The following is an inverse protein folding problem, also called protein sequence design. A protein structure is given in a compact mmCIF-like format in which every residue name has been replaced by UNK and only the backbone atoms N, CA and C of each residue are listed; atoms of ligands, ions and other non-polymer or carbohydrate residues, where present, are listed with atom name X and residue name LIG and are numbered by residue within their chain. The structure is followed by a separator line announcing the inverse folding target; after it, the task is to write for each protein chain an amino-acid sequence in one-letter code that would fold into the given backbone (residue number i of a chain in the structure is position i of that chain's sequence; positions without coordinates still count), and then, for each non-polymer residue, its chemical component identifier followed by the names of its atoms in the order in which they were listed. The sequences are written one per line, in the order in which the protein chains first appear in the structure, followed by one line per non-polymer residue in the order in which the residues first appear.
data_IF_654415936423
#
_entry.id   IF_654415936423
#
_cell.length_a   1.000
_cell.length_b   1.000
_cell.length_c   1.000
_cell.angle_alpha   90.00
_cell.angle_beta   90.00
_cell.angle_gamma   90.00
#
_symmetry.space_group_name_H-M   'P 1'
#
loop_
_entity.id
_entity.type
_entity.pdbx_description
1 polymer ?
#
# COMPACT_ATOMS: atom_id res chain seq x y z
N UNK A 1 -7.48 1.60 -0.33
CA UNK A 1 -6.42 1.87 0.62
C UNK A 1 -5.40 2.26 0.30
N UNK A 2 -4.65 1.33 -0.54
CA UNK A 2 -3.45 1.51 -0.96
C UNK A 2 -2.99 3.22 -1.81
N UNK A 3 -4.10 3.52 -2.08
CA UNK A 3 -3.61 4.98 -2.31
C UNK A 3 -3.80 6.10 -1.24
N UNK A 4 -4.15 5.85 -0.21
CA UNK A 4 -3.91 6.77 1.32
C UNK A 4 -2.67 6.10 1.89
N UNK A 5 -2.44 5.20 2.32
CA UNK A 5 -1.14 4.11 2.67
C UNK A 5 0.19 4.53 1.62
N UNK A 6 0.38 4.82 0.64
CA UNK A 6 0.79 5.53 0.10
C UNK A 6 1.07 6.83 0.26
N UNK A 7 0.37 7.60 0.02
CA UNK A 7 0.51 9.03 0.10
C UNK A 7 0.98 9.19 1.90
N UNK A 8 1.00 8.72 2.68
CA UNK A 8 1.26 9.05 3.82
C UNK A 8 2.46 8.28 4.14
N UNK A 9 3.10 7.22 3.36
CA UNK A 9 4.41 6.75 3.45
C UNK A 9 5.11 7.93 2.86
N UNK A 10 4.75 8.08 1.43
CA UNK A 10 5.66 9.20 0.53
C UNK A 10 5.60 11.04 1.54
N UNK A 11 4.65 10.87 2.30
CA UNK A 11 4.70 12.22 2.88
C UNK A 11 5.75 12.01 4.27
N UNK A 12 5.93 11.12 4.46
CA UNK A 12 7.06 10.61 5.63
C UNK A 12 7.70 9.14 5.75
N UNK A 13 8.77 8.68 5.20
CA UNK A 13 9.45 7.59 4.99
C UNK A 13 9.85 7.56 6.69
N UNK A 14 9.37 6.70 7.37
CA UNK A 14 9.15 6.46 8.76
C UNK A 14 10.24 5.45 9.16
N UNK A 15 11.12 5.29 9.47
CA UNK A 15 11.63 3.73 10.26
C UNK A 15 12.08 3.72 11.25
N UNK A 16 11.12 2.37 11.85
CA UNK A 16 11.68 2.47 13.44
C UNK A 16 12.36 0.93 13.60
N UNK A 17 12.74 1.06 14.51
CA UNK A 17 14.29 0.26 15.68
C UNK A 17 13.56 -1.15 15.50
N UNK A 18 14.11 -2.19 15.50
CA UNK A 18 13.73 -3.57 15.43
C UNK A 18 14.57 -4.19 16.98
N UNK A 19 13.57 -4.50 17.41
CA UNK A 19 14.18 -5.14 19.04
C UNK A 19 13.55 -6.70 19.41
N UNK A 20 14.08 -7.76 19.11
CA UNK A 20 15.34 -7.78 18.44
C UNK A 20 15.33 -7.69 16.91
N UNK A 21 16.51 -7.57 16.13
CA UNK A 21 17.09 -7.57 14.46
C UNK A 21 16.01 -8.92 14.03
N UNK A 22 15.79 -8.78 12.72
CA UNK A 22 15.57 -9.84 11.73
C UNK A 22 16.61 -10.52 11.50
N UNK A 23 17.13 -11.11 11.76
CA UNK A 23 18.41 -12.37 10.65
C UNK A 23 17.71 -12.64 9.59
N UNK A 24 18.70 -12.11 8.24
CA UNK A 24 18.22 -12.70 7.03
C UNK A 24 19.88 -13.47 6.55
N UNK A 25 19.49 -14.57 5.78
CA UNK A 25 20.62 -15.81 5.41
C UNK A 25 20.85 -15.15 4.02
N UNK A 26 22.04 -15.48 3.68
CA UNK A 26 22.49 -15.52 2.82
C UNK A 26 22.12 -14.26 1.31
N UNK A 27 21.92 -12.98 1.74
CA UNK A 27 21.68 -11.93 1.00
C UNK A 27 23.47 -11.61 0.28
N UNK A 28 22.88 -11.77 -1.41
CA UNK A 28 23.78 -11.09 -1.53
C UNK A 28 24.45 -9.22 -1.66
N UNK A 29 25.28 -9.42 -2.31
CA UNK A 29 26.01 -7.60 -1.94
C UNK A 29 25.34 -6.68 -2.52
N UNK A 30 24.20 -7.51 -3.92
CA UNK A 30 23.23 -6.04 -4.47
C UNK A 30 22.15 -5.99 -3.63
N UNK A 31 21.96 -6.94 -2.70
CA UNK A 31 20.29 -7.36 -1.63
C UNK A 31 20.95 -6.58 -0.69
N UNK A 32 22.07 -5.96 -0.52
CA UNK A 32 22.41 -5.45 1.14
C UNK A 32 22.33 -3.56 0.60
N UNK A 33 23.20 -3.74 -0.57
CA UNK A 33 22.83 -2.58 -0.75
C UNK A 33 21.48 -1.78 -1.50
N UNK A 34 20.83 -2.41 -1.96
CA UNK A 34 19.54 -2.33 -2.05
C UNK A 34 18.57 -1.65 -0.76
N UNK A 35 18.67 -2.74 0.16
CA UNK A 35 17.92 -2.22 1.37
C UNK A 35 19.21 -0.97 2.33
N UNK A 36 20.26 -0.77 2.32
CA UNK A 36 20.64 0.63 2.49
C UNK A 36 20.47 1.75 1.62
N UNK A 37 20.40 1.62 0.32
CA UNK A 37 19.78 2.44 -0.48
C UNK A 37 18.42 3.20 -0.26
N UNK A 38 17.51 2.28 0.52
CA UNK A 38 16.04 2.63 1.17
C UNK A 38 16.48 3.24 2.26
N UNK A 39 17.20 3.38 3.14
CA UNK A 39 17.34 3.59 4.64
C UNK A 39 17.47 2.20 5.32
N UNK A 40 17.63 1.16 5.14
CA UNK A 40 17.42 -0.12 6.28
C UNK A 40 18.92 -0.38 6.43
N UNK A 41 18.87 -0.29 7.88
CA UNK A 41 19.97 -0.78 9.11
C UNK A 41 20.64 -1.86 8.62
N UNK A 42 21.42 -2.15 7.62
CA UNK A 42 21.92 -4.09 7.40
C UNK A 42 23.33 -3.97 8.20
N UNK A 43 23.96 -4.95 9.18
CA UNK A 43 24.59 -5.06 9.61
C UNK A 43 25.31 -6.86 9.64
N UNK A 44 26.86 -7.18 9.57
CA UNK A 44 26.94 -8.44 9.46
C UNK A 44 26.74 -9.02 10.87
N UNK A 45 25.96 -10.45 11.22
CA UNK A 45 25.61 -10.89 12.30
C UNK A 45 26.39 -12.25 12.39
N UNK A 46 27.33 -12.67 11.63
CA UNK A 46 28.20 -14.03 11.83
C UNK A 46 28.82 -14.49 9.98
N UNK A 47 28.96 -15.50 9.48
CA UNK A 47 28.69 -15.96 8.33
C UNK A 47 27.47 -16.47 7.51
N UNK A 48 27.27 -15.45 6.25
CA UNK A 48 26.16 -15.85 5.91
C UNK A 48 25.08 -14.84 6.37
N UNK A 49 24.88 -13.89 7.28
CA UNK A 49 23.75 -13.48 8.22
C UNK A 49 24.08 -12.58 8.48
N UNK A 50 22.94 -11.57 8.09
CA UNK A 50 22.78 -10.20 7.74
C UNK A 50 21.37 -9.69 9.19
N UNK A 51 21.77 -8.62 10.04
CA UNK A 51 21.40 -8.13 10.89
C UNK A 51 20.15 -6.99 10.53
N UNK A 52 19.07 -6.77 10.35
CA UNK A 52 18.29 -5.90 9.61
C UNK A 52 17.81 -5.00 11.36
N UNK A 53 18.06 -4.22 11.34
CA UNK A 53 17.93 -3.20 12.84
C UNK A 53 16.64 -2.28 12.75
N UNK A 54 16.53 -2.10 11.38
CA UNK A 54 15.10 -1.38 11.49
C UNK A 54 14.30 -1.28 10.42
N UNK A 55 13.16 -1.13 10.29
CA UNK A 55 11.87 -1.32 8.99
C UNK A 55 11.14 -0.09 8.81
N UNK A 56 10.70 -0.18 7.91
CA UNK A 56 9.06 0.84 7.74
C UNK A 56 8.45 0.51 8.36
N UNK A 57 7.73 1.36 9.31
CA UNK A 57 6.71 1.56 10.10
C UNK A 57 5.60 0.49 10.01
N UNK A 58 4.70 0.65 8.82
CA UNK A 58 3.57 -0.28 8.55
C UNK A 58 4.16 -1.23 8.83
N UNK A 59 5.29 -1.97 8.02
CA UNK A 59 5.48 -3.33 7.87
C UNK A 59 6.03 -3.77 9.81
N UNK A 60 5.45 -3.35 10.82
CA UNK A 60 6.53 -4.05 12.22
C UNK A 60 5.50 -5.18 12.83
N UNK A 61 3.73 -4.34 12.38
CA UNK A 61 2.83 -5.52 13.01
C UNK A 61 2.16 -6.71 12.42
N UNK A 62 3.24 -6.79 11.49
CA UNK A 62 3.22 -8.05 10.27
C UNK A 62 3.75 -9.08 11.01
N UNK A 63 3.19 -10.36 10.21
CA UNK A 63 3.86 -11.47 10.77
C UNK A 63 5.01 -12.02 9.65
N UNK A 64 4.55 -11.82 8.51
CA UNK A 64 5.41 -11.60 7.36
C UNK A 64 6.26 -10.87 7.03
N UNK A 65 6.67 -10.04 7.97
CA UNK A 65 8.15 -8.46 8.16
C UNK A 65 9.32 -9.17 7.59
N UNK A 66 10.04 -10.54 7.89
CA UNK A 66 10.95 -10.98 7.34
C UNK A 66 10.72 -11.05 5.79
N UNK A 67 9.63 -11.76 5.34
CA UNK A 67 9.55 -11.79 3.55
C UNK A 67 9.66 -10.22 3.20
N UNK A 68 8.83 -9.42 3.59
CA UNK A 68 8.87 -8.41 3.48
C UNK A 68 9.62 -7.35 3.22
N UNK A 69 11.53 -7.66 4.16
CA UNK A 69 12.47 -6.86 4.26
C UNK A 69 13.17 -7.81 3.01
N UNK A 70 13.18 -8.90 2.96
CA UNK A 70 13.30 -9.91 1.53
C UNK A 70 12.93 -9.39 0.30
N UNK A 71 11.98 -9.18 0.13
CA UNK A 71 11.02 -8.59 -1.02
C UNK A 71 11.34 -7.21 -1.56
N UNK A 72 11.57 -6.32 -0.04
CA UNK A 72 12.37 -4.94 -0.42
C UNK A 72 13.86 -5.10 -1.39
N UNK A 73 14.80 -5.93 -0.82
CA UNK A 73 15.84 -6.51 -1.31
C UNK A 73 16.07 -6.62 -2.83
N UNK A 74 14.79 -7.04 -3.49
CA UNK A 74 14.71 -7.14 -4.90
C UNK A 74 15.22 -6.58 -5.66
N UNK A 75 14.98 -5.20 -5.63
CA UNK A 75 15.41 -4.40 -6.18
C UNK A 75 14.31 -3.05 -6.46
N UNK A 76 14.46 -1.92 -6.75
CA UNK A 76 14.00 -0.77 -7.00
C UNK A 76 14.22 0.41 -6.11
N UNK A 77 13.81 1.70 -6.47
CA UNK A 77 13.98 2.77 -5.88
C UNK A 77 13.47 3.00 -4.42
N UNK A 78 13.80 3.57 -3.67
CA UNK A 78 12.55 4.54 -2.55
C UNK A 78 11.20 4.34 -3.19
N UNK A 79 10.72 5.12 -4.14
CA UNK A 79 9.41 5.12 -4.66
C UNK A 79 8.88 3.61 -4.66
N UNK A 80 9.71 2.73 -4.97
CA UNK A 80 9.01 1.55 -5.59
C UNK A 80 8.89 0.48 -3.98
N UNK A 81 10.00 0.66 -2.91
CA UNK A 81 9.75 0.57 -1.83
C UNK A 81 8.37 0.82 -1.34
N UNK A 82 8.18 2.45 -1.08
CA UNK A 82 7.03 2.75 -1.09
C UNK A 82 5.57 2.26 -1.56
N UNK A 83 5.78 2.09 -2.54
CA UNK A 83 4.28 1.17 -2.94
C UNK A 83 4.07 -0.38 -2.66
N UNK A 84 5.56 -0.57 -2.56
CA UNK A 84 5.57 -2.21 -2.42
C UNK A 84 5.22 -2.74 -0.45
N UNK A 85 5.53 -1.35 0.36
CA UNK A 85 5.22 -1.32 1.63
C UNK A 85 3.73 -1.11 1.61
N UNK A 86 3.04 -0.21 1.08
CA UNK A 86 1.83 0.74 0.48
C UNK A 86 0.74 -0.53 0.43
N UNK A 87 0.99 -1.75 -0.74
CA UNK A 87 0.33 -2.46 -1.38
C UNK A 87 0.11 -3.62 -0.06
N UNK A 88 1.31 -4.45 0.16
CA UNK A 88 1.65 -5.34 1.52
C UNK A 88 0.72 -4.54 2.52
N UNK A 89 0.60 -3.48 3.16
CA UNK A 89 -0.33 -2.79 4.41
C UNK A 89 -1.43 -2.58 4.18
N UNK A 90 -2.17 -2.73 2.89
CA UNK A 90 -3.29 -2.25 2.13
C UNK A 90 -4.27 -3.47 2.97
N UNK A 91 -5.52 -2.98 3.46
CA UNK A 91 -6.90 -3.71 3.94
C UNK A 91 -6.82 -4.38 2.01
N UNK A 92 -7.01 -5.93 2.40
CA UNK A 92 -7.03 -6.42 1.23
C UNK A 92 -8.92 -6.31 0.66
N UNK A 93 -8.96 -7.15 -0.64
CA UNK A 93 -10.56 -6.91 -1.03
C UNK A 93 -10.93 -8.28 -0.13
N UNK A 94 -12.54 -7.92 0.24
CA UNK A 94 -13.36 -9.13 1.11
C UNK A 94 -13.34 -9.27 2.32
N UNK A 95 -11.80 -7.73 3.25
CA UNK A 95 -12.07 -7.88 3.73
C UNK A 95 -13.41 -7.27 4.98
N UNK A 96 -13.93 -7.71 5.77
CA UNK A 96 -14.93 -7.43 6.75
C UNK A 96 -14.51 -5.72 7.29
N UNK A 97 -16.00 -4.75 6.91
CA UNK A 97 -15.46 -3.65 7.46
C UNK A 97 -16.57 -2.95 7.97
N UNK A 98 -16.82 -2.38 9.20
CA UNK A 98 -17.89 -1.50 10.06
C UNK A 98 -18.58 -0.73 9.02
N UNK A 99 -19.70 0.04 8.96
CA UNK A 99 -19.76 1.51 8.44
C UNK A 99 -18.78 2.70 8.80
N UNK A 100 -18.54 2.80 10.00
CA UNK A 100 -17.84 3.79 10.37
C UNK A 100 -16.37 3.57 10.10
N UNK A 101 -15.92 2.11 9.72
CA UNK A 101 -14.11 2.43 9.21
C UNK A 101 -14.83 2.40 8.03
N UNK A 102 -15.55 2.17 6.71
CA UNK A 102 -15.88 2.03 5.38
C UNK A 102 -15.88 4.03 5.35
N UNK A 103 -16.94 4.68 6.19
CA UNK A 103 -16.49 5.58 5.92
C UNK A 103 -15.19 7.01 6.14
N UNK A 104 -14.40 6.11 7.53
CA UNK A 104 -13.15 7.12 7.61
C UNK A 104 -12.27 6.44 6.38
N UNK A 105 -12.22 5.58 5.37
CA UNK A 105 -11.51 5.40 4.37
C UNK A 105 -11.81 5.84 3.31
N UNK A 106 -13.19 6.21 3.22
CA UNK A 106 -13.55 6.79 2.07
C UNK A 106 -12.97 8.82 1.90
N UNK A 107 -13.32 9.37 3.54
CA UNK A 107 -12.78 10.61 3.95
C UNK A 107 -11.50 10.86 3.85
N UNK A 108 -10.18 9.52 4.06
CA UNK A 108 -9.06 9.67 3.56
C UNK A 108 -8.63 9.88 2.79
N UNK A 109 -9.08 8.78 1.59
CA UNK A 109 -9.68 8.44 0.07
C UNK A 109 -9.61 9.85 -0.60
N UNK A 110 -10.68 10.58 -0.16
CA UNK A 110 -10.83 11.66 -0.75
C UNK A 110 -9.59 12.74 -0.51
N UNK A 111 -9.44 13.17 0.20
CA UNK A 111 -8.16 13.67 0.73
C UNK A 111 -6.59 13.71 0.19
N UNK A 112 -6.58 12.50 -0.57
CA UNK A 112 -5.46 12.09 -1.26
C UNK A 112 -5.16 13.12 -2.68
N UNK A 113 -3.99 13.42 -2.96
CA UNK A 113 -3.71 14.44 -4.58
C UNK A 113 -4.30 13.46 -5.45
N UNK A 114 -4.11 12.25 -5.67
CA UNK A 114 -4.75 11.34 -6.69
C UNK A 114 -5.67 10.64 -6.39
N UNK A 115 -6.74 10.84 -6.20
CA UNK A 115 -7.86 9.49 -5.41
C UNK A 115 -8.25 9.39 -6.89
N UNK A 116 -7.56 9.37 -8.12
CA UNK A 116 -8.49 8.38 -9.36
C UNK A 116 -7.49 7.44 -9.29
N UNK A 117 -6.21 7.35 -8.85
CA UNK A 117 -5.56 6.03 -9.28
C UNK A 117 -4.54 5.02 -8.16
N UNK A 118 -4.59 4.47 -8.52
CA UNK A 118 -3.65 3.71 -7.03
C UNK A 118 -2.62 3.88 -7.27
N UNK A 119 -1.74 3.42 -6.35
CA UNK A 119 -0.10 3.79 -6.42
C UNK A 119 0.58 3.54 -7.62
N UNK A 120 0.31 2.42 -8.15
CA UNK A 120 0.99 1.92 -10.15
C UNK A 120 0.21 2.79 -10.84
N UNK A 121 -0.34 3.88 -10.77
CA UNK A 121 -1.14 4.74 -12.15
C UNK A 121 -2.56 4.01 -12.39
N UNK A 122 -3.03 2.68 -11.87
CA UNK A 122 -3.89 2.24 -12.38
C UNK A 122 -5.23 3.13 -11.64
N UNK A 123 -6.52 2.98 -12.78
CA UNK A 123 -7.71 3.52 -12.08
C UNK A 123 -8.11 2.89 -10.99
N UNK A 124 -8.88 3.85 -10.15
CA UNK A 124 -9.68 2.64 -9.03
C UNK A 124 -11.05 2.91 -8.93
N UNK A 125 -11.24 3.50 -10.17
CA UNK A 125 -12.94 3.82 -10.05
C UNK A 125 -13.12 4.74 -11.60
N UNK A 126 -14.26 3.91 -12.37
CA UNK A 126 -14.81 4.96 -13.16
C UNK A 126 -16.06 5.84 -12.88
N UNK A 127 -15.90 7.02 -13.74
CA UNK A 127 -17.25 8.11 -13.02
C UNK A 127 -18.08 7.49 -14.52
N UNK A 128 -19.16 7.41 -13.97
CA UNK A 128 -20.46 7.64 -15.60
C UNK A 128 -21.38 8.74 -14.91
N UNK A 129 -21.78 9.33 -15.98
CA UNK A 129 -23.18 9.94 -16.14
C UNK A 129 -24.00 9.29 -16.42
N UNK A 130 -24.80 9.55 -15.34
CA UNK A 130 -26.75 8.93 -15.76
C UNK A 130 -27.25 9.05 -16.91
N UNK A 131 -26.92 10.12 -17.82
CA UNK A 131 -27.22 9.67 -19.30
C UNK A 131 -26.58 9.04 -20.22
N UNK A 132 -25.06 8.42 -19.32
CA UNK A 132 -24.65 7.25 -20.46
C UNK A 132 -24.63 6.28 -20.11
N UNK A 133 -25.18 6.01 -18.64
CA UNK A 133 -25.92 4.60 -18.37
C UNK A 133 -27.07 4.72 -19.09
N UNK A 134 -27.99 5.42 -19.15
CA UNK A 134 -29.25 5.34 -19.90
C UNK A 134 -29.30 5.04 -20.76
N UNK A 135 -28.45 5.32 -21.78
CA UNK A 135 -27.95 4.97 -23.23
C UNK A 135 -27.25 3.49 -23.26
N UNK A 136 -26.34 3.05 -22.30
CA UNK A 136 -25.59 1.86 -22.55
C UNK A 136 -26.53 1.01 -22.32
N UNK A 137 -27.78 1.18 -21.67
CA UNK A 137 -28.96 0.35 -21.06
C UNK A 137 -30.11 0.61 -22.14
N UNK A 138 -30.04 1.45 -22.64
CA UNK A 138 -31.32 1.40 -23.75
C UNK A 138 -32.73 2.08 -22.59
N UNK A 139 -32.50 2.60 -21.51
CA UNK A 139 -33.52 2.61 -20.87
C UNK A 139 -33.63 4.20 -20.33
N UNK A 140 -34.27 5.26 -20.26
CA UNK A 140 -34.80 6.26 -20.16
C UNK A 140 -35.45 6.34 -18.61
N UNK A 141 -34.01 6.40 -17.49
CA UNK A 141 -35.23 6.57 -15.84
C UNK A 141 -35.01 7.50 -15.52
N UNK A 142 -36.78 8.27 -15.80
CA UNK A 142 -36.76 9.34 -15.12
C UNK A 142 -36.53 9.53 -13.48
N UNK A 143 -35.80 9.88 -12.77
CA UNK A 143 -35.69 9.86 -11.44
C UNK A 143 -37.07 11.03 -10.86
N UNK A 144 -38.06 10.61 -10.27
CA UNK A 144 -38.77 10.76 -9.72
C UNK A 144 -40.62 11.01 -9.74
N UNK A 145 -40.17 9.88 -11.16
CA UNK A 145 -42.18 9.78 -11.57
C UNK A 145 -42.26 8.10 -10.05
N UNK A 146 -42.54 8.47 -9.02
CA UNK A 146 -43.22 7.54 -8.27
C UNK A 146 -44.51 7.42 -9.51
N UNK A 147 -44.40 5.86 -10.07
CA UNK A 147 -46.16 5.29 -10.24
C UNK A 147 -46.42 5.33 -9.52
N UNK A 148 -47.60 5.76 -9.24
CA UNK A 148 -48.57 5.07 -8.18
C UNK A 148 -49.80 3.95 -8.77
N UNK A 149 -49.63 3.01 -8.45
CA UNK A 149 -50.48 2.32 -8.30
C UNK A 149 -51.75 1.97 -7.72
#
# INVERSE_FOLDING_TARGET
HERVLYEQITAAWQLEPLEPPIILSHLSEQQIEQLQAIELIVDPFGESLWAIRNAPAPLLKRADLAEAITELSLGGDLQAAQVAVACRCAIRNGTAMSLPEMQSLLDRWQRTRNPRTCPHGRPIYLSFRESSLARSFRRHWVIGKSHGI
#
